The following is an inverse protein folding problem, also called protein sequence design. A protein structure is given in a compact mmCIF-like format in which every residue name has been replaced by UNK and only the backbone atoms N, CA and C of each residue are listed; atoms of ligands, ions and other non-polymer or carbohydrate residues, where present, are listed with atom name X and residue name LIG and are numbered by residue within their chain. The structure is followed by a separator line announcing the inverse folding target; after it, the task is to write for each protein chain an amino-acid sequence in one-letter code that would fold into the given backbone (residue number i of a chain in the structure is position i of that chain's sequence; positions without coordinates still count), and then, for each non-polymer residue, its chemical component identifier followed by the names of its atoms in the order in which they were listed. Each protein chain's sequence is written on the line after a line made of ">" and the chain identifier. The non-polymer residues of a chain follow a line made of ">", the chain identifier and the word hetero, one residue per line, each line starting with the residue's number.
data_IF_292377766679
#
_entry.id   IF_292377766679
#
_cell.length_a   1.000
_cell.length_b   1.000
_cell.length_c   1.000
_cell.angle_alpha   90.00
_cell.angle_beta   90.00
_cell.angle_gamma   90.00
#
_symmetry.space_group_name_H-M   'P 1'
#
loop_
_entity.id
_entity.type
_entity.pdbx_description
1 polymer ?
#
# COMPACT_ATOMS: atom_id res chain seq x y z
N UNK A 1 17.01 19.10 -14.23
CA UNK A 1 17.27 17.74 -14.39
C UNK A 1 16.38 16.86 -13.57
N UNK A 2 15.65 16.51 -13.48
CA UNK A 2 15.05 15.84 -12.38
C UNK A 2 13.49 14.75 -12.84
N UNK A 3 13.05 14.51 -14.09
CA UNK A 3 12.26 13.60 -14.26
C UNK A 3 12.60 11.83 -14.46
N UNK A 4 13.94 11.67 -13.96
CA UNK A 4 14.48 10.17 -14.42
C UNK A 4 14.68 9.20 -13.21
N UNK A 5 15.00 10.34 -11.75
CA UNK A 5 15.45 9.59 -10.85
C UNK A 5 13.51 9.05 -10.44
N UNK A 6 12.95 9.78 -10.72
CA UNK A 6 11.40 9.54 -9.53
C UNK A 6 11.07 8.30 -10.25
N UNK A 7 10.85 7.85 -11.26
CA UNK A 7 10.37 6.68 -12.12
C UNK A 7 11.47 5.26 -11.15
N UNK A 8 12.77 5.55 -11.06
CA UNK A 8 13.00 3.98 -10.79
C UNK A 8 13.25 4.22 -8.99
N UNK A 9 12.97 5.31 -8.78
CA UNK A 9 12.23 5.00 -6.87
C UNK A 9 11.06 4.53 -6.73
N UNK A 10 9.95 5.14 -7.88
CA UNK A 10 8.95 4.88 -8.01
C UNK A 10 8.47 2.91 -8.21
N UNK A 11 9.30 2.41 -8.89
CA UNK A 11 8.91 1.04 -9.32
C UNK A 11 9.45 0.37 -7.97
N UNK A 12 10.70 1.08 -7.77
CA UNK A 12 11.25 -0.02 -6.04
C UNK A 12 10.17 0.33 -4.73
N UNK A 13 9.52 1.34 -4.55
CA UNK A 13 8.37 1.48 -4.39
C UNK A 13 7.54 0.89 -3.97
N UNK A 14 6.46 0.48 -5.26
CA UNK A 14 5.85 -0.48 -5.90
C UNK A 14 6.43 -1.72 -5.43
N UNK A 15 7.25 -2.13 -5.62
CA UNK A 15 8.01 -3.68 -5.76
C UNK A 15 8.63 -4.00 -3.96
N UNK A 16 8.67 -2.95 -3.33
CA UNK A 16 8.53 -3.22 -1.51
C UNK A 16 7.07 -3.08 -1.10
N UNK A 17 6.13 -2.53 -1.15
CA UNK A 17 5.13 -2.48 -1.26
C UNK A 17 4.23 -3.78 -1.37
N UNK A 18 4.71 -4.19 -2.22
CA UNK A 18 4.04 -5.88 -2.77
C UNK A 18 4.87 -6.71 -1.57
N UNK A 19 5.95 -6.63 -1.69
CA UNK A 19 6.66 -7.79 -1.03
C UNK A 19 6.05 -7.31 0.93
N UNK A 20 5.81 -6.45 0.79
CA UNK A 20 5.30 -5.82 2.28
C UNK A 20 3.99 -6.81 2.50
N UNK A 21 2.69 -6.45 1.62
CA UNK A 21 1.82 -6.79 1.53
C UNK A 21 1.56 -8.40 1.33
N UNK A 22 2.23 -9.19 0.76
CA UNK A 22 2.67 -10.22 0.49
C UNK A 22 2.98 -11.29 1.70
N UNK A 23 3.79 -10.02 2.66
CA UNK A 23 4.47 -11.07 3.90
C UNK A 23 3.24 -10.38 5.09
N UNK A 24 2.79 -9.68 4.96
CA UNK A 24 1.57 -9.20 5.74
C UNK A 24 0.29 -10.28 6.05
N UNK A 25 -0.01 -10.61 4.91
CA UNK A 25 -1.18 -11.25 4.47
C UNK A 25 -1.13 -12.72 4.35
N UNK A 26 -0.11 -13.06 4.01
CA UNK A 26 0.50 -14.30 3.00
C UNK A 26 -0.72 -14.72 1.79
N UNK A 27 -1.60 -13.50 1.41
CA UNK A 27 -1.67 -13.48 0.27
C UNK A 27 -1.28 -13.83 -1.51
N UNK A 28 -2.10 -13.84 -2.61
CA UNK A 28 -1.68 -13.97 -3.66
C UNK A 28 -2.07 -12.23 -4.17
N UNK A 29 -0.81 -11.77 -4.76
CA UNK A 29 -1.21 -10.33 -5.66
C UNK A 29 -1.29 -10.77 -6.59
N UNK A 30 -2.99 -9.72 -6.45
CA UNK A 30 -3.68 -9.62 -8.18
C UNK A 30 -3.06 -8.76 -8.97
N UNK A 31 -3.06 -7.41 -8.13
CA UNK A 31 -2.46 -6.23 -8.87
C UNK A 31 -1.71 -5.36 -8.18
N UNK A 32 -0.77 -4.65 -8.83
CA UNK A 32 0.27 -3.48 -8.21
C UNK A 32 0.30 -2.39 -8.68
N UNK A 33 -0.42 -1.02 -8.71
CA UNK A 33 -0.08 0.25 -9.40
C UNK A 33 0.04 1.36 -8.87
N UNK A 34 0.25 1.97 -9.04
CA UNK A 34 0.63 3.64 -8.85
C UNK A 34 -0.75 4.28 -9.21
N UNK A 35 -1.70 5.01 -7.70
CA UNK A 35 -2.70 6.07 -8.39
C UNK A 35 -2.61 6.97 -7.88
N UNK A 36 -2.69 8.39 -8.58
CA UNK A 36 -2.97 9.53 -8.19
C UNK A 36 -3.99 9.56 -7.26
N UNK A 37 -3.86 10.32 -6.06
CA UNK A 37 -4.51 10.25 -4.69
C UNK A 37 -4.31 11.27 -4.04
N UNK A 38 -5.16 12.06 -3.36
CA UNK A 38 -4.78 13.36 -2.35
C UNK A 38 -3.56 14.03 -3.24
N UNK A 39 -3.44 14.69 -4.40
CA UNK A 39 -2.54 15.23 -4.89
C UNK A 39 -1.21 14.00 -4.94
N UNK A 40 -1.31 12.98 -4.87
CA UNK A 40 -0.18 12.44 -4.51
C UNK A 40 -0.08 10.84 -5.10
N UNK A 41 1.10 10.43 -5.72
CA UNK A 41 0.87 9.11 -6.01
C UNK A 41 1.40 7.72 -4.91
N UNK A 42 -0.22 7.00 -4.98
CA UNK A 42 0.17 6.40 -3.84
C UNK A 42 0.03 4.65 -4.71
N UNK A 43 0.68 3.43 -3.73
CA UNK A 43 0.76 2.30 -4.22
C UNK A 43 -0.32 1.63 -4.45
N UNK A 44 -1.49 0.99 -4.91
CA UNK A 44 -2.41 -0.07 -5.04
C UNK A 44 -2.16 -1.22 -5.14
N UNK A 45 -2.37 -2.15 -4.10
CA UNK A 45 -1.73 -3.49 -4.25
C UNK A 45 -3.35 -4.34 -3.71
N UNK A 46 -3.66 -4.75 -4.74
CA UNK A 46 -5.02 -5.89 -4.92
C UNK A 46 -4.84 -7.02 -4.41
N UNK A 47 -5.07 -8.12 -3.14
CA UNK A 47 -4.40 -9.57 -3.16
C UNK A 47 -5.69 -10.54 -2.51
N UNK A 48 -5.70 -11.42 -3.09
CA UNK A 48 -6.32 -12.24 -2.26
C UNK A 48 -6.17 -13.16 -1.48
N UNK A 49 -6.91 -12.74 -0.20
CA UNK A 49 -6.31 -13.89 1.18
C UNK A 49 -6.84 -15.56 0.64
N UNK A 50 -6.26 -16.25 1.90
CA UNK A 50 -6.37 -17.54 1.72
C UNK A 50 -7.77 -18.10 1.88
N UNK A 51 -8.68 -16.92 2.34
CA UNK A 51 -10.59 -17.09 2.42
C UNK A 51 -11.32 -17.19 1.09
N UNK A 52 -10.39 -16.40 0.13
CA UNK A 52 -10.81 -16.40 -1.39
C UNK A 52 -11.42 -14.77 -1.44
N UNK A 53 -11.13 -13.88 -0.58
CA UNK A 53 -11.47 -12.46 -0.35
C UNK A 53 -10.41 -11.89 -0.95
N UNK A 54 -10.95 -11.16 -2.03
CA UNK A 54 -10.03 -9.88 -2.64
C UNK A 54 -10.34 -8.55 -1.92
N UNK A 55 -8.79 -7.92 -1.22
CA UNK A 55 -8.58 -6.97 -0.46
C UNK A 55 -8.23 -5.91 -1.06
N UNK A 56 -7.91 -4.75 -0.81
CA UNK A 56 -7.22 -3.36 -1.41
C UNK A 56 -6.21 -3.08 -0.36
N UNK A 57 -5.11 -2.71 -0.45
CA UNK A 57 -4.35 -2.19 0.44
C UNK A 57 -3.79 -0.21 -0.15
N UNK A 58 -3.73 0.41 0.47
CA UNK A 58 -2.94 1.53 -0.39
C UNK A 58 -1.82 1.95 0.82
N UNK A 59 -0.96 1.85 0.26
CA UNK A 59 0.12 2.06 0.79
C UNK A 59 0.98 3.83 0.25
N UNK A 60 0.92 4.71 1.25
CA UNK A 60 1.53 6.11 0.45
C UNK A 60 3.07 5.97 1.01
N UNK A 61 4.46 5.79 0.36
CA UNK A 61 5.66 5.55 0.51
C UNK A 61 6.13 7.17 1.30
N UNK A 62 5.53 8.02 0.97
CA UNK A 62 5.30 8.95 1.82
C UNK A 62 5.41 9.15 3.20
N UNK A 63 3.95 8.43 3.57
CA UNK A 63 3.11 8.73 4.69
C UNK A 63 3.43 7.38 5.73
N UNK A 64 5.12 7.39 5.78
CA UNK A 64 5.11 6.25 6.91
C UNK A 64 5.69 6.99 8.42
N UNK A 65 5.25 8.97 8.25
CA UNK A 65 5.23 9.18 9.33
C UNK A 65 3.76 9.27 10.02
N UNK A 66 2.64 9.10 9.60
CA UNK A 66 1.32 9.42 10.21
C UNK A 66 0.20 8.73 9.09
N UNK A 67 -0.50 7.31 10.35
CA UNK A 67 -1.69 6.79 9.71
C UNK A 67 -1.51 6.10 10.22
N UNK A 68 -1.32 4.97 11.30
CA UNK A 68 -1.96 3.66 11.88
C UNK A 68 -3.60 4.55 12.20
N UNK A 69 -4.61 3.42 11.58
CA UNK A 69 -5.52 4.08 12.04
C UNK A 69 -5.36 3.53 13.67
N UNK A 70 -5.85 4.63 14.53
CA UNK A 70 -5.94 4.28 15.61
C UNK A 70 -7.42 3.57 15.86
N UNK A 71 -7.86 2.31 16.85
CA UNK A 71 -9.01 1.87 16.17
C UNK A 71 -10.10 2.78 17.17
N UNK A 72 -11.02 3.02 17.06
CA UNK A 72 -12.32 3.29 18.05
C UNK A 72 -11.85 3.17 18.89
N UNK A 73 -11.99 4.46 20.54
CA UNK A 73 -11.67 4.04 21.95
C UNK A 73 -12.78 2.80 22.07
N UNK A 74 -12.81 1.74 22.60
CA UNK A 74 -14.36 1.10 23.03
C UNK A 74 -14.62 1.31 24.26
N UNK A 75 -15.71 1.91 23.86
CA UNK A 75 -16.38 2.19 24.78
C UNK A 75 -16.51 0.94 26.23
N UNK A 76 -15.60 1.65 27.49
CA UNK A 76 -15.61 0.39 28.61
C UNK A 76 -16.00 1.27 29.89
N UNK A 77 -17.59 0.91 30.01
CA UNK A 77 -18.04 1.32 31.30
C UNK A 77 -18.87 2.67 31.76
#
# INVERSE_FOLDING_TARGET
>A
MDDRHNRGEDHRALSDAVRRVERRTGGQVLSAERVPFDGRNVNRVKVIDSSGRVRVYMDDPQGQGRRQPEPPPSDED
#
